data_IF_778038004538
#
_entry.id   IF_778038004538
#
_cell.length_a   1.000
_cell.length_b   1.000
_cell.length_c   1.000
_cell.angle_alpha   90.00
_cell.angle_beta   90.00
_cell.angle_gamma   90.00
#
_symmetry.space_group_name_H-M   'P 1'
#
loop_
_entity.id
_entity.type
_entity.pdbx_description
1 polymer ?
#
# COMPACT_ATOMS: atom_id res chain seq x y z
N UNK A 1 6.36 17.04 20.51
CA UNK A 1 5.73 17.29 19.11
C UNK A 1 4.31 18.22 19.94
N UNK A 2 3.05 18.62 19.40
CA UNK A 2 2.18 19.49 19.57
C UNK A 2 1.19 17.80 19.42
N UNK A 3 0.37 17.93 20.37
CA UNK A 3 -0.64 16.97 21.25
C UNK A 3 -1.67 16.57 19.88
N UNK A 4 -1.96 17.22 19.19
CA UNK A 4 -2.69 17.10 18.31
C UNK A 4 -2.61 16.37 16.73
N UNK A 5 -1.27 16.63 16.26
CA UNK A 5 -0.43 15.60 15.67
C UNK A 5 -0.25 14.56 15.42
N UNK A 6 -0.21 13.51 14.42
CA UNK A 6 0.13 12.08 14.99
C UNK A 6 0.17 11.45 13.35
N UNK A 7 1.38 10.27 13.73
CA UNK A 7 1.54 9.43 12.60
C UNK A 7 0.92 8.12 12.39
N UNK A 8 0.23 8.07 11.93
CA UNK A 8 -0.83 6.32 11.91
C UNK A 8 -0.14 5.58 11.32
N UNK A 9 0.93 5.32 10.20
CA UNK A 9 1.40 4.44 9.76
C UNK A 9 2.62 5.08 8.99
N UNK A 10 3.87 4.10 8.63
CA UNK A 10 4.30 4.67 7.91
C UNK A 10 4.90 3.50 6.79
N UNK A 11 4.54 3.97 5.65
CA UNK A 11 4.40 3.71 4.55
C UNK A 11 6.07 3.30 4.04
N UNK A 12 6.37 2.45 3.16
CA UNK A 12 7.74 2.48 1.91
C UNK A 12 6.83 2.38 0.89
N UNK A 13 8.23 3.24 0.33
CA UNK A 13 7.58 3.86 -1.20
C UNK A 13 9.31 4.14 -2.09
N UNK A 14 9.32 4.40 -3.06
CA UNK A 14 10.15 4.85 -4.10
C UNK A 14 10.35 5.90 -4.90
N UNK A 15 11.61 7.03 -4.68
CA UNK A 15 11.30 7.73 -5.58
C UNK A 15 12.73 8.23 -6.37
N UNK A 16 12.78 8.51 -7.19
CA UNK A 16 13.97 9.21 -7.87
C UNK A 16 14.96 10.65 -7.72
N UNK A 17 15.58 10.38 -6.39
CA UNK A 17 16.52 11.49 -5.92
C UNK A 17 17.40 11.52 -6.09
N UNK A 18 18.59 12.90 -6.47
CA UNK A 18 19.56 12.95 -7.06
C UNK A 18 19.94 12.06 -8.35
N UNK A 19 19.15 11.87 -9.16
CA UNK A 19 19.10 10.43 -9.92
C UNK A 19 19.59 9.19 -9.40
N UNK A 20 19.51 8.87 -8.49
CA UNK A 20 18.77 7.58 -8.11
C UNK A 20 17.66 7.03 -7.43
N UNK A 21 17.70 5.94 -7.70
CA UNK A 21 16.16 5.23 -7.36
C UNK A 21 16.60 4.89 -5.55
N UNK A 22 15.90 5.80 -4.86
CA UNK A 22 15.85 5.75 -3.60
C UNK A 22 14.70 4.89 -3.31
N UNK A 23 14.57 4.28 -2.04
CA UNK A 23 13.47 3.48 -1.25
C UNK A 23 13.64 4.47 0.09
N UNK A 24 12.50 5.29 0.54
CA UNK A 24 12.17 6.19 1.28
C UNK A 24 11.11 5.06 2.51
N UNK A 25 11.04 5.73 3.77
CA UNK A 25 9.70 5.47 4.24
C UNK A 25 9.23 7.18 4.97
N UNK A 26 7.80 7.01 4.38
CA UNK A 26 7.52 7.87 4.83
C UNK A 26 5.94 7.96 5.35
N UNK A 27 5.76 9.16 5.82
CA UNK A 27 4.01 9.31 7.16
C UNK A 27 3.71 10.89 6.92
N UNK A 28 2.20 10.83 6.80
CA UNK A 28 1.54 11.75 7.11
C UNK A 28 1.34 12.35 8.24
N UNK A 29 1.41 13.92 8.41
CA UNK A 29 1.07 14.50 9.72
C UNK A 29 -0.24 14.72 9.25
N UNK A 30 -1.34 13.75 10.11
CA UNK A 30 -2.52 13.57 10.08
C UNK A 30 -3.21 14.23 11.74
N UNK A 31 -4.21 14.93 11.50
CA UNK A 31 -4.89 16.00 12.68
C UNK A 31 -5.77 14.60 13.50
N UNK A 32 -5.38 14.73 14.99
CA UNK A 32 -6.55 14.28 15.75
C UNK A 32 -6.99 15.04 17.07
N UNK A 33 -8.21 15.05 16.41
CA UNK A 33 -9.15 15.33 16.63
C UNK A 33 -9.40 15.40 18.57
N UNK A 34 -9.17 14.09 18.87
CA UNK A 34 -9.15 13.77 20.19
C UNK A 34 -7.96 13.91 21.02
N UNK A 35 -7.14 14.37 20.42
CA UNK A 35 -6.24 15.31 21.25
C UNK A 35 -6.06 16.46 21.35
N UNK A 36 -7.31 17.27 21.10
CA UNK A 36 -7.49 18.74 21.31
C UNK A 36 -7.73 18.74 22.71
N UNK A 37 -7.25 19.58 23.55
CA UNK A 37 -7.39 19.94 24.63
C UNK A 37 -8.87 20.80 24.86
N UNK A 38 -8.90 21.93 24.14
CA UNK A 38 -10.46 22.13 23.81
C UNK A 38 -11.09 21.82 22.75
N UNK A 39 -12.55 20.91 22.81
CA UNK A 39 -13.12 19.96 21.80
C UNK A 39 -14.37 20.88 21.50
N UNK A 40 -14.43 21.88 21.46
CA UNK A 40 -15.42 22.66 21.14
C UNK A 40 -15.50 22.49 19.63
N UNK A 41 -17.52 22.96 19.45
CA UNK A 41 -17.68 22.70 17.86
C UNK A 41 -17.24 23.43 17.30
N UNK A 42 -17.02 24.36 17.74
CA UNK A 42 -15.93 25.84 16.49
C UNK A 42 -14.57 24.76 16.17
N UNK A 43 -14.02 24.42 17.39
CA UNK A 43 -12.39 23.83 16.93
C UNK A 43 -12.74 22.17 16.24
N UNK A 44 -13.49 21.88 16.80
CA UNK A 44 -13.31 20.16 15.79
C UNK A 44 -13.84 20.43 14.17
N UNK A 45 -14.90 21.36 13.94
CA UNK A 45 -15.55 21.25 12.80
C UNK A 45 -15.01 22.56 11.98
N UNK A 46 -14.31 23.80 12.54
CA UNK A 46 -14.36 24.91 11.61
C UNK A 46 -12.95 25.49 11.96
N UNK A 47 -12.08 24.96 13.12
CA UNK A 47 -11.29 25.66 13.23
C UNK A 47 -10.01 24.53 12.89
N UNK A 48 -9.67 23.64 13.70
CA UNK A 48 -9.16 22.20 13.49
C UNK A 48 -9.37 20.92 12.64
N UNK A 49 -9.61 21.52 11.17
CA UNK A 49 -9.92 21.09 10.02
C UNK A 49 -9.12 19.86 9.27
N UNK A 50 -7.31 20.14 9.26
CA UNK A 50 -7.12 19.11 8.70
C UNK A 50 -5.20 19.20 8.88
N UNK A 51 -4.87 17.77 8.97
CA UNK A 51 -3.01 17.34 8.79
C UNK A 51 -2.66 17.91 8.06
N UNK A 52 -1.13 18.06 7.89
CA UNK A 52 0.32 18.90 7.61
C UNK A 52 1.40 18.21 7.29
N UNK A 53 1.12 18.11 6.38
CA UNK A 53 2.69 17.62 5.50
C UNK A 53 2.59 16.18 5.97
N UNK A 54 4.35 15.93 5.36
CA UNK A 54 4.45 14.43 4.88
C UNK A 54 5.82 14.46 5.72
N UNK A 55 6.77 13.32 5.85
CA UNK A 55 7.91 13.44 6.19
C UNK A 55 8.29 11.98 5.66
N UNK A 56 9.52 12.70 5.33
CA UNK A 56 10.18 11.48 4.25
C UNK A 56 11.39 11.14 4.74
N UNK A 57 12.47 9.99 5.52
CA UNK A 57 13.61 8.96 5.57
C UNK A 57 14.03 8.37 4.88
N UNK A 58 15.11 8.18 3.83
CA UNK A 58 15.78 6.75 3.26
C UNK A 58 15.96 5.91 4.73
N UNK A 59 15.58 4.87 4.12
CA UNK A 59 15.40 3.61 5.00
C UNK A 59 16.83 3.00 5.01
N UNK A 60 17.90 3.47 4.16
CA UNK A 60 19.47 2.97 4.41
C UNK A 60 20.46 3.77 5.40
N UNK A 61 19.62 4.99 5.61
CA UNK A 61 20.92 6.33 5.75
C UNK A 61 20.30 6.79 7.31
N UNK A 62 21.94 6.92 8.00
CA UNK A 62 21.12 7.51 9.26
C UNK A 62 22.41 8.94 9.45
N UNK A 63 22.15 9.62 10.09
CA UNK A 63 23.17 10.83 10.65
C UNK A 63 24.80 10.41 11.36
N UNK A 64 25.54 10.69 11.57
CA UNK A 64 26.38 10.37 12.22
C UNK A 64 26.34 10.42 13.75
N UNK A 65 25.16 10.48 14.14
CA UNK A 65 24.51 10.40 15.85
C UNK A 65 23.92 9.33 15.76
N UNK A 66 23.20 8.45 14.54
CA UNK A 66 22.56 7.12 14.62
C UNK A 66 21.11 7.66 14.40
N UNK A 67 20.71 9.18 14.26
CA UNK A 67 19.27 9.66 14.01
C UNK A 67 19.13 9.20 12.48
N UNK A 68 17.87 9.09 12.42
CA UNK A 68 17.09 9.07 10.88
C UNK A 68 17.57 10.60 9.93
N UNK A 69 18.25 10.61 8.93
CA UNK A 69 18.54 11.27 8.10
C UNK A 69 16.65 11.71 7.52
N UNK A 70 16.74 12.95 7.30
CA UNK A 70 15.25 13.47 6.49
C UNK A 70 15.86 13.77 5.21
N UNK A 71 14.38 13.15 3.82
CA UNK A 71 14.51 14.12 2.59
C UNK A 71 13.69 14.98 2.78
N UNK A 72 12.22 14.71 3.59
CA UNK A 72 11.66 15.80 3.83
C UNK A 72 10.97 16.16 5.04
N UNK A 73 10.89 16.90 5.90
CA UNK A 73 10.69 17.20 7.24
C UNK A 73 10.26 18.48 7.37
N UNK A 74 10.17 18.75 9.06
CA UNK A 74 9.92 20.17 9.31
C UNK A 74 8.05 20.40 9.05
N UNK A 75 7.85 21.70 9.54
CA UNK A 75 6.42 22.39 9.15
C UNK A 75 6.94 23.98 9.46
N UNK A 76 6.33 24.72 7.98
CA UNK A 76 6.50 24.11 7.06
C UNK A 76 7.10 22.71 6.24
N UNK A 77 6.98 21.56 5.56
CA UNK A 77 7.66 20.69 5.00
C UNK A 77 8.50 21.07 4.20
N UNK A 78 9.51 21.32 3.98
CA UNK A 78 11.07 21.41 3.23
C UNK A 78 11.79 20.43 3.04
N UNK A 79 11.97 20.30 2.45
CA UNK A 79 13.03 18.23 1.65
C UNK A 79 13.83 18.78 0.40
N UNK A 80 14.48 18.02 -0.36
CA UNK A 80 15.24 17.90 -1.51
C UNK A 80 14.22 18.41 -2.94
N UNK A 81 14.60 18.72 -3.65
CA UNK A 81 14.71 19.36 -4.91
C UNK A 81 13.26 18.55 -5.60
N UNK A 82 13.70 17.66 -5.40
CA UNK A 82 12.35 16.35 -6.57
C UNK A 82 11.17 16.15 -5.46
N UNK A 83 11.32 16.57 -4.04
CA UNK A 83 9.91 16.20 -3.02
C UNK A 83 9.84 17.42 -2.95
N UNK A 84 9.27 18.76 -3.36
CA UNK A 84 8.69 19.84 -2.91
C UNK A 84 7.35 19.34 -2.75
N UNK A 85 7.13 20.19 -1.82
CA UNK A 85 5.45 20.06 -1.03
C UNK A 85 4.67 21.36 -1.45
N UNK A 86 3.68 21.40 -2.60
CA UNK A 86 3.22 23.05 -2.86
C UNK A 86 1.79 22.77 -2.15
N UNK A 87 1.08 21.69 -1.50
CA UNK A 87 -0.23 21.73 -1.11
C UNK A 87 0.21 20.67 -0.12
N UNK A 88 0.42 21.16 1.36
CA UNK A 88 1.18 20.46 2.52
C UNK A 88 -0.81 19.66 3.30
N UNK A 89 -1.62 20.25 2.75
CA UNK A 89 -2.63 19.79 4.31
C UNK A 89 -3.77 19.00 3.51
N UNK A 90 -3.72 18.31 4.64
CA UNK A 90 -4.18 16.80 4.77
C UNK A 90 -6.03 16.92 5.30
N UNK A 91 -6.96 16.87 4.06
CA UNK A 91 -8.32 17.05 4.77
C UNK A 91 -8.89 15.79 4.45
N UNK A 92 -8.28 14.47 3.90
CA UNK A 92 -8.52 13.49 3.29
C UNK A 92 -7.77 12.83 4.09
N UNK A 93 -7.56 11.51 5.15
CA UNK A 93 -6.51 11.24 5.80
C UNK A 93 -7.17 9.91 6.23
N UNK A 94 -6.17 9.10 6.67
CA UNK A 94 -6.73 7.36 7.47
C UNK A 94 -7.16 7.54 8.39
N UNK A 95 -6.63 8.29 9.50
CA UNK A 95 -7.60 8.46 10.60
C UNK A 95 -8.79 8.94 11.00
N UNK A 96 -9.63 7.89 11.57
CA UNK A 96 -11.20 8.30 12.27
C UNK A 96 -11.07 10.16 12.23
N UNK A 97 -12.09 10.56 11.56
CA UNK A 97 -12.28 11.76 11.34
C UNK A 97 -13.32 12.02 10.96
N UNK A 98 -14.28 13.30 12.35
CA UNK A 98 -15.58 13.64 11.81
C UNK A 98 -15.78 14.48 10.93
N UNK A 99 -17.05 15.17 10.49
CA UNK A 99 -17.31 16.05 9.18
C UNK A 99 -16.28 17.39 9.90
N UNK A 100 -16.09 18.18 9.07
CA UNK A 100 -15.89 19.93 8.91
C UNK A 100 -16.54 20.63 8.02
N UNK A 101 -16.18 21.74 8.25
CA UNK A 101 -17.08 22.35 7.46
C UNK A 101 -16.08 23.58 7.14
N UNK A 102 -15.56 23.57 5.81
CA UNK A 102 -14.63 24.56 5.25
C UNK A 102 -15.38 25.95 4.37
N UNK A 103 -14.60 27.02 4.36
CA UNK A 103 -14.77 27.93 3.56
C UNK A 103 -15.91 28.58 4.03
N UNK A 104 -14.90 29.25 5.51
CA UNK A 104 -15.86 29.89 6.49
C UNK A 104 -15.74 31.33 6.64
N UNK A 105 -16.25 31.73 7.78
CA UNK A 105 -15.75 33.24 7.91
C UNK A 105 -14.77 32.97 8.55
N UNK A 106 -14.32 32.16 9.45
CA UNK A 106 -13.38 31.69 10.35
C UNK A 106 -12.19 31.26 9.39
N UNK A 107 -11.03 31.39 9.76
CA UNK A 107 -9.74 30.94 9.73
C UNK A 107 -9.47 29.63 9.87
N UNK A 108 -9.20 28.76 9.30
CA UNK A 108 -8.49 27.30 10.04
C UNK A 108 -7.17 27.50 10.49
N UNK A 109 -7.08 26.58 11.22
CA UNK A 109 -5.42 25.97 12.27
C UNK A 109 -4.73 25.36 10.74
N UNK A 110 -3.35 26.19 10.66
CA UNK A 110 -2.76 25.38 9.35
C UNK A 110 -1.45 24.85 10.33
N UNK A 111 -0.59 25.80 10.93
CA UNK A 111 0.30 25.06 11.69
C UNK A 111 1.16 26.29 12.56
N UNK A 112 1.38 25.54 13.82
CA UNK A 112 2.28 26.63 14.87
C UNK A 112 3.27 27.24 14.51
N UNK A 113 3.22 28.61 14.63
CA UNK A 113 4.06 29.76 14.04
C UNK A 113 4.93 30.06 15.33
N UNK A 114 5.97 29.96 16.35
CA UNK A 114 6.60 30.51 17.24
C UNK A 114 5.49 30.64 18.55
N UNK A 115 4.83 31.75 18.64
CA UNK A 115 4.08 31.93 19.89
C UNK A 115 2.52 31.89 19.29
N UNK A 116 2.44 32.18 17.73
CA UNK A 116 1.13 32.50 17.10
C UNK A 116 0.89 31.01 16.19
N UNK A 117 -0.23 31.22 15.82
CA UNK A 117 -0.51 30.17 14.77
C UNK A 117 -0.39 30.57 13.35
N UNK A 118 0.29 30.51 12.27
CA UNK A 118 -0.19 30.23 11.08
C UNK A 118 -1.56 29.63 10.97
N UNK A 119 -2.29 30.46 9.56
CA UNK A 119 -3.87 29.95 9.47
C UNK A 119 -4.30 30.04 7.98
N UNK A 120 -5.14 29.28 7.31
CA UNK A 120 -5.34 28.99 5.95
C UNK A 120 -6.84 29.27 6.08
N UNK A 121 -7.04 29.22 4.82
CA UNK A 121 -8.53 29.24 4.09
C UNK A 121 -8.33 28.09 3.17
N UNK A 122 -9.49 26.62 2.99
CA UNK A 122 -9.77 26.19 2.01
C UNK A 122 -10.07 26.88 0.71
N UNK A 123 -9.29 26.35 -0.26
CA UNK A 123 -9.38 27.16 -1.42
C UNK A 123 -10.09 26.28 -2.73
N UNK A 124 -9.84 24.80 -1.85
CA UNK A 124 -10.04 23.74 -3.27
C UNK A 124 -11.72 23.33 -3.26
N UNK A 125 -12.09 22.36 -3.77
CA UNK A 125 -13.55 22.28 -4.38
C UNK A 125 -13.94 20.81 -3.64
N UNK A 126 -13.58 20.57 -2.97
CA UNK A 126 -13.85 19.26 -1.62
C UNK A 126 -14.82 19.55 -0.88
N UNK A 127 -15.80 18.30 -0.69
CA UNK A 127 -16.85 18.59 0.51
C UNK A 127 -18.23 19.13 -0.31
N UNK A 128 -19.26 19.08 0.49
CA UNK A 128 -20.72 19.30 -0.43
C UNK A 128 -21.00 20.57 0.21
N UNK A 129 -21.70 21.58 -0.87
CA UNK A 129 -22.17 23.02 -0.75
C UNK A 129 -23.25 23.07 0.08
N UNK A 130 -22.81 23.77 1.35
CA UNK A 130 -23.92 23.94 2.13
C UNK A 130 -25.14 24.69 1.43
N UNK A 131 -25.08 25.54 1.04
CA UNK A 131 -25.77 26.83 -0.09
C UNK A 131 -26.61 27.58 0.95
N UNK A 132 -28.07 27.77 0.06
CA UNK A 132 -28.96 28.10 0.75
C UNK A 132 -29.64 27.72 2.44
N UNK A 133 -30.46 27.91 3.06
CA UNK A 133 -31.01 27.38 4.24
C UNK A 133 -31.98 26.24 4.36
N UNK A 134 -32.49 25.79 3.52
CA UNK A 134 -33.09 24.31 3.07
C UNK A 134 -31.99 23.06 3.13
N UNK A 135 -30.78 23.62 2.75
CA UNK A 135 -29.92 22.54 1.90
C UNK A 135 -29.12 22.66 4.06
N UNK A 136 -28.56 23.86 4.73
CA UNK A 136 -28.45 23.67 5.83
C UNK A 136 -28.91 23.26 7.15
N UNK A 137 -30.87 23.10 6.72
CA UNK A 137 -31.80 22.26 7.62
C UNK A 137 -31.24 20.73 7.20
N UNK A 138 -31.23 20.19 5.90
CA UNK A 138 -30.97 18.83 6.16
C UNK A 138 -29.54 18.41 7.23
N UNK A 139 -28.36 19.17 6.59
CA UNK A 139 -27.02 18.88 7.06
C UNK A 139 -27.62 19.01 8.91
N UNK A 140 -27.91 20.23 8.71
CA UNK A 140 -28.04 19.99 10.63
C UNK A 140 -28.99 19.15 11.15
N UNK A 141 -29.90 18.33 10.81
CA UNK A 141 -30.63 17.22 11.13
C UNK A 141 -29.81 16.07 10.66
N UNK A 142 -29.06 15.49 9.65
CA UNK A 142 -28.28 14.75 9.59
C UNK A 142 -27.04 14.48 10.31
N UNK A 143 -26.44 15.44 10.87
CA UNK A 143 -25.34 16.19 11.44
C UNK A 143 -25.49 16.16 13.17
N UNK A 144 -26.87 16.30 13.52
CA UNK A 144 -27.73 16.10 15.14
C UNK A 144 -26.94 17.94 15.95
N UNK A 145 -26.94 19.21 14.57
CA UNK A 145 -26.54 20.37 15.45
C UNK A 145 -27.05 21.14 14.44
N UNK A 146 -27.97 22.22 15.40
CA UNK A 146 -28.47 23.44 14.64
C UNK A 146 -27.55 24.59 14.64
N UNK A 147 -25.97 24.47 15.29
CA UNK A 147 -25.17 25.70 15.10
C UNK A 147 -24.89 25.50 13.22
N UNK A 148 -24.93 24.38 12.59
CA UNK A 148 -25.25 25.04 10.72
C UNK A 148 -26.20 25.84 10.36
N UNK A 149 -27.30 26.25 11.06
CA UNK A 149 -28.44 26.92 10.65
C UNK A 149 -27.73 28.47 11.15
N UNK A 150 -27.31 28.39 12.67
CA UNK A 150 -27.59 29.57 13.40
C UNK A 150 -26.21 30.82 13.30
N UNK A 151 -24.92 29.58 12.95
CA UNK A 151 -23.04 30.49 12.78
C UNK A 151 -23.56 31.04 12.43
N UNK A 152 -22.96 32.27 12.29
CA UNK A 152 -22.61 33.87 11.51
C UNK A 152 -20.95 33.37 10.90
N UNK A 153 -20.14 32.02 11.23
CA UNK A 153 -19.08 32.08 10.47
C UNK A 153 -19.83 31.07 9.13
N UNK A 154 -20.65 30.07 9.30
CA UNK A 154 -20.98 29.77 8.06
C UNK A 154 -22.29 30.89 6.79
N UNK A 155 -21.31 30.51 5.52
CA UNK A 155 -21.51 31.32 4.16
C UNK A 155 -22.07 30.27 3.30
N UNK A 156 -22.97 30.87 2.20
CA UNK A 156 -23.63 30.18 0.71
C UNK A 156 -23.03 29.12 0.59
N UNK A 157 -20.89 29.98 0.35
CA UNK A 157 -20.20 29.32 0.11
C UNK A 157 -19.37 28.02 0.66
N UNK A 158 -19.91 28.08 2.47
CA UNK A 158 -19.17 27.09 3.00
C UNK A 158 -19.44 25.56 2.97
N UNK A 159 -18.74 24.63 2.45
CA UNK A 159 -18.75 23.15 2.27
C UNK A 159 -18.36 22.02 3.50
N UNK A 160 -19.26 21.49 3.53
CA UNK A 160 -19.55 20.47 4.64
C UNK A 160 -18.58 18.81 3.88
N UNK A 161 -17.29 18.75 4.59
CA UNK A 161 -16.60 17.43 4.37
C UNK A 161 -16.82 16.34 4.98
N UNK A 162 -17.55 15.37 4.14
CA UNK A 162 -17.86 13.94 4.96
C UNK A 162 -17.25 12.75 4.85
N UNK A 163 -16.89 11.92 5.04
CA UNK A 163 -16.42 10.47 5.04
C UNK A 163 -15.24 11.01 4.49
N UNK A 164 -14.50 11.44 5.69
CA UNK A 164 -13.43 11.86 5.42
C UNK A 164 -12.00 10.78 5.64
N UNK A 165 -11.78 9.92 6.26
CA UNK A 165 -11.34 8.51 6.10
C UNK A 165 -11.21 8.21 4.95
N UNK A 166 -10.01 7.54 4.96
CA UNK A 166 -9.70 7.17 3.05
C UNK A 166 -10.76 5.70 2.78
N UNK A 167 -10.82 4.86 4.04
CA UNK A 167 -11.40 3.40 3.74
C UNK A 167 -12.54 3.59 3.87
N UNK A 168 -13.24 4.20 4.84
CA UNK A 168 -14.77 4.75 4.86
C UNK A 168 -14.69 5.19 3.59
N UNK A 169 -14.26 6.52 2.88
CA UNK A 169 -15.05 7.24 1.96
C UNK A 169 -15.33 5.77 0.47
N UNK A 170 -13.89 5.42 0.22
CA UNK A 170 -13.78 4.44 -0.67
C UNK A 170 -14.59 3.32 -0.62
N UNK A 171 -14.83 2.28 0.56
CA UNK A 171 -16.36 1.47 1.35
C UNK A 171 -17.58 2.05 0.66
N UNK A 172 -17.86 3.37 0.33
CA UNK A 172 -19.39 4.08 0.11
C UNK A 172 -19.34 4.47 -0.96
N UNK A 173 -18.21 4.35 -1.85
CA UNK A 173 -18.36 5.01 -3.00
C UNK A 173 -18.28 3.61 -3.86
N UNK A 174 -17.54 2.42 -3.77
CA UNK A 174 -18.05 1.15 -4.42
C UNK A 174 -17.88 -0.01 -3.43
N UNK A 175 -19.28 -0.10 -2.78
CA UNK A 175 -19.16 -0.66 -1.83
C UNK A 175 -19.04 -2.49 -2.01
N UNK A 176 -19.13 -2.84 -3.26
CA UNK A 176 -19.04 -4.24 -3.97
C UNK A 176 -18.02 -4.49 -4.41
N UNK A 177 -16.82 -3.90 -4.12
CA UNK A 177 -15.12 -3.80 -3.92
C UNK A 177 -14.88 -4.32 -2.48
N UNK A 178 -13.77 -4.97 -2.52
CA UNK A 178 -13.10 -5.05 -0.68
C UNK A 178 -11.63 -4.09 -0.84
N UNK A 179 -11.46 -3.73 -0.16
CA UNK A 179 -9.88 -2.43 0.10
C UNK A 179 -9.27 -3.43 0.38
N UNK A 180 -7.94 -3.33 0.85
CA UNK A 180 -6.99 -3.75 1.27
C UNK A 180 -6.84 -3.01 2.30
N UNK A 181 -6.13 -3.56 3.38
CA UNK A 181 -6.08 -2.79 4.84
C UNK A 181 -4.90 -1.65 5.14
N UNK A 182 -4.21 -1.90 3.90
CA UNK A 182 -3.23 -0.47 4.07
C UNK A 182 -2.60 0.33 3.26
N UNK A 183 -4.11 1.70 2.37
CA UNK A 183 -3.78 2.92 2.16
C UNK A 183 -2.71 3.70 2.46
N UNK A 184 -1.68 4.14 0.99
CA UNK A 184 -0.42 4.26 1.34
C UNK A 184 -0.76 5.81 0.63
N UNK A 185 0.14 6.24 1.64
CA UNK A 185 0.46 7.92 0.40
C UNK A 185 1.60 7.95 -0.20
N UNK A 186 1.67 8.84 -1.26
CA UNK A 186 2.67 8.84 -2.33
C UNK A 186 2.38 10.87 -2.63
N UNK A 187 3.65 10.86 -2.82
CA UNK A 187 3.88 12.45 -3.19
C UNK A 187 4.31 13.14 -4.96
N UNK A 188 2.98 13.29 -5.27
CA UNK A 188 2.92 13.40 -6.77
C UNK A 188 2.84 15.00 -7.30
N UNK A 189 3.88 15.29 -7.58
CA UNK A 189 3.74 16.84 -8.42
C UNK A 189 3.48 17.74 -7.23
N UNK A 190 3.95 17.69 -6.47
CA UNK A 190 4.00 18.85 -5.47
C UNK A 190 2.31 18.49 -3.88
N UNK A 191 1.72 17.24 -4.39
CA UNK A 191 0.55 16.79 -3.86
C UNK A 191 0.61 15.97 -2.77
N UNK A 192 -0.47 15.76 -2.33
CA UNK A 192 -0.39 14.34 -1.85
C UNK A 192 -1.45 13.45 -1.86
N UNK A 193 -1.91 12.42 -2.01
CA UNK A 193 -2.82 11.28 -2.66
C UNK A 193 -2.70 10.17 -2.01
N UNK A 194 -3.40 9.61 -1.50
CA UNK A 194 -3.78 7.99 -0.99
C UNK A 194 -4.07 7.35 -2.15
N UNK A 195 -3.47 6.00 -2.21
CA UNK A 195 -3.53 5.18 -3.01
C UNK A 195 -4.00 3.69 -2.47
N UNK A 196 -5.13 3.65 -2.89
CA UNK A 196 -5.73 1.93 -2.15
C UNK A 196 -5.58 0.62 -2.96
N UNK A 197 -5.37 -0.32 -2.65
CA UNK A 197 -5.91 -1.46 -3.67
C UNK A 197 -6.81 -2.22 -2.89
N UNK A 198 -8.11 -2.43 -4.56
CA UNK A 198 -9.27 -2.68 -3.93
C UNK A 198 -9.30 -4.34 -4.88
N UNK A 199 -9.98 -5.09 -4.40
CA UNK A 199 -9.95 -6.98 -4.58
C UNK A 199 -11.72 -6.53 -4.80
N UNK A 200 -11.54 -7.23 -6.65
CA UNK A 200 -12.55 -7.94 -6.93
C UNK A 200 -13.09 -10.01 -6.00
N UNK A 201 -13.77 -9.87 -5.36
CA UNK A 201 -13.83 -11.54 -4.84
C UNK A 201 -15.44 -12.06 -5.45
N UNK A 202 -15.16 -13.61 -4.77
CA UNK A 202 -16.20 -14.38 -5.41
C UNK A 202 -16.24 -15.49 -4.10
N UNK A 203 -17.51 -16.32 -3.81
CA UNK A 203 -17.50 -17.55 -3.22
C UNK A 203 -18.14 -18.40 -3.75
N UNK A 204 -18.09 -18.41 -5.72
CA UNK A 204 -19.04 -18.75 -6.28
C UNK A 204 -18.16 -19.69 -7.30
N UNK A 205 -16.67 -19.18 -7.60
CA UNK A 205 -15.91 -19.39 -8.57
C UNK A 205 -15.89 -21.28 -8.64
N UNK A 206 -15.71 -22.06 -9.52
CA UNK A 206 -16.24 -22.79 -9.64
C UNK A 206 -14.65 -23.98 -9.47
N UNK A 207 -14.52 -25.24 -8.74
CA UNK A 207 -13.31 -25.70 -8.77
C UNK A 207 -11.84 -25.02 -8.28
N UNK A 208 -12.49 -24.21 -7.11
CA UNK A 208 -11.73 -22.82 -6.25
C UNK A 208 -11.95 -23.45 -4.92
N UNK A 209 -10.39 -23.81 -4.02
CA UNK A 209 -10.38 -23.98 -2.51
C UNK A 209 -10.82 -22.16 -2.07
N UNK A 210 -12.10 -22.44 -0.88
CA UNK A 210 -12.53 -21.13 -0.59
C UNK A 210 -11.25 -20.97 0.76
N UNK A 211 -10.81 -19.82 0.22
CA UNK A 211 -10.55 -19.26 1.86
C UNK A 211 -11.43 -18.44 2.97
N UNK A 212 -10.80 -19.18 4.09
CA UNK A 212 -11.82 -18.30 5.32
C UNK A 212 -11.74 -16.65 5.10
N UNK A 213 -12.75 -15.93 5.07
CA UNK A 213 -13.32 -14.49 4.77
C UNK A 213 -12.90 -13.86 3.57
N UNK A 214 -12.30 -14.52 2.58
CA UNK A 214 -11.91 -14.18 1.65
C UNK A 214 -12.59 -14.80 0.04
N UNK A 215 -13.36 -16.04 0.76
CA UNK A 215 -14.01 -16.67 -0.79
C UNK A 215 -12.99 -17.45 -1.31
N UNK A 216 -13.45 -17.63 -2.72
CA UNK A 216 -12.43 -18.83 -3.71
C UNK A 216 -12.36 -18.12 -5.03
N UNK A 217 -12.18 -16.49 -4.71
CA UNK A 217 -11.72 -15.79 -5.80
C UNK A 217 -11.46 -14.50 -5.34
N UNK A 218 -10.31 -14.07 -5.53
CA UNK A 218 -9.60 -12.80 -5.13
C UNK A 218 -8.57 -12.14 -6.40
N UNK A 219 -9.21 -10.95 -7.09
CA UNK A 219 -8.73 -10.51 -8.08
C UNK A 219 -8.27 -9.03 -7.46
N UNK A 220 -6.69 -8.25 -8.23
CA UNK A 220 -6.23 -7.20 -7.22
C UNK A 220 -6.52 -6.33 -8.70
N UNK A 221 -8.00 -6.07 -8.83
CA UNK A 221 -8.58 -5.78 -10.24
C UNK A 221 -8.43 -3.92 -10.26
N UNK A 222 -8.48 -3.18 -8.96
CA UNK A 222 -8.71 -1.91 -8.98
C UNK A 222 -7.61 -1.33 -7.72
N UNK A 223 -7.11 -0.15 -8.31
CA UNK A 223 -6.19 0.95 -8.13
C UNK A 223 -7.33 2.07 -7.82
N UNK A 224 -7.58 2.89 -6.41
CA UNK A 224 -8.57 3.72 -5.95
C UNK A 224 -7.26 5.06 -5.98
N UNK A 225 -7.15 5.79 -6.34
CA UNK A 225 -6.33 7.01 -5.83
C UNK A 225 -7.21 8.34 -5.53
N UNK A 226 -7.21 8.84 -4.16
CA UNK A 226 -7.56 9.98 -3.31
C UNK A 226 -6.84 11.11 -3.00
N UNK A 227 -6.92 12.44 -3.54
CA UNK A 227 -6.81 13.43 -3.26
C UNK A 227 -6.97 13.93 -2.03
N UNK A 228 -5.78 14.02 -1.14
CA UNK A 228 -5.77 14.66 0.19
C UNK A 228 -6.47 15.64 0.35
N UNK A 229 -5.94 16.35 -0.49
CA UNK A 229 -6.68 18.96 -0.37
C UNK A 229 -7.91 18.20 -0.74
N UNK A 230 -8.71 17.34 -1.91
CA UNK A 230 -9.87 17.62 -2.47
C UNK A 230 -10.83 16.37 -1.85
N UNK A 231 -10.29 15.33 -1.60
CA UNK A 231 -11.03 14.02 -1.50
C UNK A 231 -11.81 13.12 -2.85
N UNK A 232 -10.87 14.38 -4.29
CA UNK A 232 -11.80 13.27 -5.45
C UNK A 232 -11.11 12.09 -5.40
N UNK A 233 -11.95 11.10 -5.74
CA UNK A 233 -11.58 9.64 -5.74
C UNK A 233 -11.96 9.34 -7.76
N UNK A 234 -10.75 8.34 -7.85
CA UNK A 234 -10.39 8.05 -9.18
C UNK A 234 -9.86 6.58 -8.99
N UNK A 235 -10.97 5.89 -9.41
CA UNK A 235 -10.92 4.23 -9.86
C UNK A 235 -10.28 4.25 -11.12
N UNK A 236 -8.78 3.14 -10.85
CA UNK A 236 -8.12 2.65 -12.33
C UNK A 236 -8.18 1.32 -12.34
N UNK A 237 -8.69 0.31 -13.42
CA UNK A 237 -8.53 -1.11 -13.18
C UNK A 237 -7.19 -2.04 -13.80
N UNK A 238 -6.57 -2.05 -12.85
CA UNK A 238 -5.37 -2.71 -12.82
C UNK A 238 -5.10 -4.04 -13.38
N UNK A 239 -5.81 -4.40 -13.45
CA UNK A 239 -5.82 -6.06 -13.94
C UNK A 239 -7.11 -6.71 -14.51
N UNK A 240 -7.45 -7.40 -15.73
CA UNK A 240 -8.26 -6.77 -16.88
C UNK A 240 -9.38 -8.44 -16.78
N UNK A 241 -9.45 -8.69 -15.57
CA UNK A 241 -10.40 -9.42 -15.17
C UNK A 241 -12.07 -9.53 -15.26
N UNK A 242 -12.62 -11.22 -15.53
CA UNK A 242 -14.57 -11.23 -15.96
C UNK A 242 -15.11 -10.07 -15.01
N UNK A 243 -14.97 -10.13 -13.40
CA UNK A 243 -15.84 -9.56 -12.55
C UNK A 243 -16.04 -7.83 -12.71
N UNK A 244 -14.84 -7.58 -12.89
CA UNK A 244 -14.46 -6.15 -12.99
C UNK A 244 -14.79 -5.62 -14.11
N UNK A 245 -14.38 -6.57 -15.58
CA UNK A 245 -15.45 -6.39 -16.55
C UNK A 245 -17.00 -5.87 -16.78
N UNK A 246 -17.45 -6.95 -15.78
CA UNK A 246 -18.90 -7.02 -15.32
C UNK A 246 -19.20 -5.94 -14.97
N UNK A 247 -18.53 -5.43 -13.58
CA UNK A 247 -18.71 -4.17 -13.64
C UNK A 247 -18.85 -3.19 -13.50
N UNK A 248 -17.62 -3.10 -14.41
CA UNK A 248 -17.70 -1.20 -15.38
C UNK A 248 -18.70 -1.12 -16.34
N UNK A 249 -19.44 -2.70 -17.13
CA UNK A 249 -20.39 -2.09 -17.50
C UNK A 249 -21.76 -1.88 -17.04
N UNK A 250 -21.66 -2.40 -15.71
CA UNK A 250 -23.02 -2.44 -14.72
C UNK A 250 -22.80 -0.63 -14.43
N UNK A 251 -21.74 -0.53 -13.93
CA UNK A 251 -21.23 1.06 -13.62
C UNK A 251 -20.74 2.12 -14.43
N UNK A 252 -20.64 2.46 -15.48
CA UNK A 252 -20.14 3.02 -16.69
C UNK A 252 -19.96 4.54 -16.42
N UNK A 253 -18.38 4.78 -16.27
CA UNK A 253 -17.84 6.08 -16.07
C UNK A 253 -17.27 5.84 -14.62
N UNK A 254 -17.52 5.01 -13.99
CA UNK A 254 -16.71 4.60 -12.65
C UNK A 254 -15.44 4.47 -12.45
N UNK A 255 -15.07 3.21 -13.50
CA UNK A 255 -13.88 2.78 -13.44
C UNK A 255 -13.09 3.63 -14.94
N UNK A 256 -11.51 3.59 -14.66
CA UNK A 256 -10.50 4.36 -15.80
C UNK A 256 -10.02 3.15 -16.01
N UNK A 257 -9.26 3.23 -17.39
CA UNK A 257 -8.09 2.21 -17.70
C UNK A 257 -6.61 2.85 -16.78
N UNK A 258 -5.80 1.81 -16.24
CA UNK A 258 -4.63 2.24 -16.06
C UNK A 258 -3.58 3.13 -16.33
N UNK A 259 -3.87 3.68 -17.69
CA UNK A 259 -3.16 4.23 -18.77
C UNK A 259 -3.48 5.38 -18.49
N UNK A 260 -4.29 5.80 -18.23
CA UNK A 260 -5.42 6.70 -17.59
C UNK A 260 -4.95 7.67 -16.44
N UNK A 261 -4.23 7.02 -15.64
CA UNK A 261 -3.09 7.35 -14.54
C UNK A 261 -2.25 8.25 -14.71
N UNK A 262 -2.01 9.30 -14.19
CA UNK A 262 -1.31 10.42 -14.34
C UNK A 262 0.24 9.50 -14.03
N UNK A 263 1.36 9.45 -14.57
CA UNK A 263 2.58 8.49 -14.97
C UNK A 263 2.96 9.20 -13.15
N UNK A 264 2.74 10.72 -12.41
CA UNK A 264 3.29 10.34 -11.50
C UNK A 264 2.91 9.38 -9.88
N UNK A 265 2.09 9.39 -10.49
CA UNK A 265 1.20 8.20 -9.53
C UNK A 265 0.99 6.74 -9.86
N UNK A 266 0.93 6.48 -11.36
CA UNK A 266 1.49 4.72 -12.22
C UNK A 266 2.88 4.81 -11.04
N UNK A 267 3.79 5.71 -11.61
CA UNK A 267 5.18 5.30 -11.04
C UNK A 267 5.30 4.51 -9.68
N UNK A 268 4.27 4.53 -8.75
CA UNK A 268 3.97 4.60 -7.64
C UNK A 268 3.55 3.53 -7.05
N UNK A 269 2.89 3.00 -7.84
CA UNK A 269 1.59 1.82 -8.28
C UNK A 269 2.51 0.47 -7.26
N UNK A 270 1.79 -0.02 -6.11
CA UNK A 270 2.75 -1.42 -5.60
C UNK A 270 1.76 -2.46 -5.59
N UNK A 271 2.65 -3.85 -5.45
CA UNK A 271 1.61 -5.15 -5.20
C UNK A 271 1.45 -4.85 -3.75
N UNK A 272 -0.41 -5.64 -3.82
CA UNK A 272 -0.47 -5.08 -2.26
C UNK A 272 -0.42 -6.37 -1.14
N UNK A 273 -0.60 -6.23 -0.03
CA UNK A 273 -0.01 -6.96 1.02
C UNK A 273 -0.83 -8.29 1.57
N UNK A 274 -2.04 -7.65 1.35
CA UNK A 274 -3.20 -8.71 1.66
C UNK A 274 -3.08 -9.60 0.63
N UNK A 275 -3.04 -9.47 -0.58
CA UNK A 275 -3.55 -10.69 -1.42
C UNK A 275 -2.43 -11.07 -1.50
N UNK A 276 -0.97 -10.46 -1.25
CA UNK A 276 0.20 -11.18 -1.43
C UNK A 276 0.48 -12.67 -0.01
N UNK A 277 0.03 -11.65 1.21
CA UNK A 277 0.07 -12.73 2.04
C UNK A 277 -1.28 -13.89 2.04
N UNK A 278 -2.19 -13.91 1.49
CA UNK A 278 -3.47 -14.39 1.07
C UNK A 278 -2.34 -15.70 0.19
N UNK A 279 -1.88 -15.69 -0.98
CA UNK A 279 -1.08 -16.12 -1.82
C UNK A 279 0.43 -16.71 -1.42
N UNK A 280 0.81 -16.07 -0.12
CA UNK A 280 1.75 -17.41 0.31
C UNK A 280 0.99 -18.14 1.28
N UNK A 281 0.08 -17.67 1.87
CA UNK A 281 -1.01 -18.71 2.84
C UNK A 281 -0.99 -19.85 1.90
N UNK A 282 -1.34 -19.73 1.07
CA UNK A 282 -1.89 -20.92 0.15
C UNK A 282 -0.60 -21.66 -0.24
N UNK A 283 0.34 -20.76 -0.70
CA UNK A 283 1.62 -21.72 -1.29
C UNK A 283 2.09 -22.35 -0.05
N UNK A 284 2.27 -22.13 1.25
CA UNK A 284 2.45 -23.05 1.98
C UNK A 284 2.28 -24.53 2.15
N UNK A 285 1.53 -24.83 1.26
CA UNK A 285 0.90 -26.26 0.68
C UNK A 285 0.91 -26.46 -0.37
N UNK A 286 0.31 -25.51 -1.83
CA UNK A 286 0.27 -25.93 -2.73
C UNK A 286 1.66 -25.77 -3.56
N UNK A 287 2.58 -25.56 -3.25
CA UNK A 287 3.54 -25.83 -3.70
C UNK A 287 3.73 -27.18 -3.84
N UNK A 288 3.41 -28.03 -3.40
CA UNK A 288 3.40 -29.52 -3.45
C UNK A 288 2.58 -30.10 -4.64
N UNK A 289 3.44 -30.07 -5.51
CA UNK A 289 2.77 -31.02 -6.97
C UNK A 289 2.29 -32.60 -6.75
N UNK A 290 3.49 -33.23 -6.35
CA UNK A 290 3.18 -34.57 -6.19
C UNK A 290 1.77 -35.32 -5.15
N UNK A 291 0.90 -35.79 -5.58
CA UNK A 291 -0.05 -36.30 -4.68
C UNK A 291 -0.08 -36.94 -3.56
N UNK A 292 0.31 -37.43 -3.90
CA UNK A 292 0.85 -38.44 -2.17
C UNK A 292 1.67 -37.97 -1.28
N UNK A 293 2.89 -36.78 -1.64
CA UNK A 293 3.48 -35.95 -0.98
C UNK A 293 2.11 -34.88 -0.36
N UNK A 294 1.41 -34.72 -1.18
CA UNK A 294 0.24 -33.53 -0.50
C UNK A 294 -0.39 -34.36 -0.04
N UNK A 295 -0.94 -35.15 -0.02
CA UNK A 295 -1.80 -35.85 0.89
C UNK A 295 -1.41 -36.28 2.57
N UNK A 296 0.38 -36.49 2.41
CA UNK A 296 0.88 -36.61 3.14
C UNK A 296 0.66 -35.53 4.40
N UNK A 297 0.97 -34.75 3.64
CA UNK A 297 1.34 -32.86 4.34
C UNK A 297 2.99 -33.55 4.11
N UNK A 298 3.77 -34.02 3.48
CA UNK A 298 5.22 -34.17 4.03
C UNK A 298 6.36 -33.29 3.59
N UNK A 299 5.97 -31.82 3.23
CA UNK A 299 6.53 -30.50 2.80
C UNK A 299 6.00 -29.58 3.09
N UNK A 300 5.27 -29.19 4.51
CA UNK A 300 4.21 -28.06 4.88
C UNK A 300 5.45 -27.14 4.76
N UNK A 301 5.25 -26.08 4.79
CA UNK A 301 6.19 -24.75 5.32
C UNK A 301 5.31 -23.98 5.81
N UNK A 302 5.98 -22.83 6.66
CA UNK A 302 4.96 -21.56 7.16
C UNK A 302 5.86 -20.43 6.99
N UNK A 303 4.94 -19.54 6.67
CA UNK A 303 5.12 -18.60 6.95
C UNK A 303 6.86 -18.10 7.69
N UNK A 304 7.41 -17.21 7.64
CA UNK A 304 9.00 -16.80 8.01
C UNK A 304 8.41 -16.44 9.66
N UNK A 305 8.72 -16.46 10.71
CA UNK A 305 8.66 -15.88 12.07
C UNK A 305 9.87 -15.10 12.40
N UNK A 306 9.45 -13.41 12.72
CA UNK A 306 10.69 -12.32 13.83
C UNK A 306 10.69 -12.36 15.11
N UNK A 307 11.20 -12.13 15.70
CA UNK A 307 11.43 -11.32 16.74
C UNK A 307 10.92 -10.40 16.97
N UNK A 308 9.80 -9.94 17.12
CA UNK A 308 9.11 -8.68 17.38
C UNK A 308 9.04 -7.70 18.85
N UNK A 309 9.81 -6.76 19.35
CA UNK A 309 9.96 -6.52 20.68
C UNK A 309 10.64 -8.11 21.74
N UNK A 310 9.65 -8.99 21.82
CA UNK A 310 9.69 -10.09 23.02
C UNK A 310 9.18 -11.47 22.51
N UNK A 311 8.71 -10.83 21.10
CA UNK A 311 7.50 -12.29 20.91
C UNK A 311 7.67 -12.96 19.56
N UNK A 312 7.85 -13.74 19.37
CA UNK A 312 7.97 -14.44 18.18
C UNK A 312 6.10 -14.24 17.30
N UNK A 313 6.45 -13.63 15.97
CA UNK A 313 5.33 -13.09 15.27
C UNK A 313 6.01 -13.65 14.11
N UNK A 314 4.53 -14.24 13.70
CA UNK A 314 4.69 -14.12 12.05
C UNK A 314 4.99 -13.07 10.89
N UNK A 315 6.22 -13.15 10.31
CA UNK A 315 6.89 -11.95 9.60
C UNK A 315 5.93 -11.36 8.35
N UNK A 316 5.53 -10.41 8.57
CA UNK A 316 4.62 -9.71 7.48
C UNK A 316 5.82 -9.75 6.14
N UNK A 317 4.81 -9.02 4.90
CA UNK A 317 5.38 -8.87 3.75
C UNK A 317 5.92 -7.39 3.93
N UNK A 318 7.22 -7.29 2.81
CA UNK A 318 7.60 -6.15 3.28
C UNK A 318 8.46 -5.47 1.79
N UNK A 319 8.19 -4.54 1.74
CA UNK A 319 8.87 -4.00 0.30
C UNK A 319 10.28 -3.40 0.45
N UNK A 320 11.19 -3.74 -0.71
CA UNK A 320 12.41 -3.55 -0.78
C UNK A 320 12.64 -2.99 -2.36
N UNK A 321 13.54 -2.27 -2.27
CA UNK A 321 14.54 -2.56 -3.38
C UNK A 321 15.80 -3.33 -3.44
N UNK A 322 15.73 -4.25 -4.75
CA UNK A 322 16.69 -4.90 -4.95
C UNK A 322 16.60 -5.66 -6.27
N UNK A 323 17.69 -6.12 -6.78
CA UNK A 323 18.14 -6.58 -7.52
C UNK A 323 17.64 -7.92 -7.86
N UNK A 324 16.76 -8.68 -8.13
CA UNK A 324 16.03 -10.13 -8.17
C UNK A 324 17.17 -11.05 -9.18
N UNK A 325 17.52 -12.05 -9.12
CA UNK A 325 18.48 -12.79 -9.38
C UNK A 325 17.79 -13.12 -10.75
N UNK A 326 19.03 -12.91 -11.63
CA UNK A 326 18.83 -12.68 -13.32
C UNK A 326 18.48 -11.53 -13.96
N UNK A 327 17.99 -10.50 -13.03
CA UNK A 327 17.51 -9.15 -13.50
C UNK A 327 18.50 -8.26 -13.69
N UNK A 328 19.06 -7.42 -14.85
CA UNK A 328 20.23 -6.45 -14.83
C UNK A 328 20.18 -5.46 -13.84
N UNK A 329 18.29 -4.60 -13.20
CA UNK A 329 18.22 -3.42 -12.54
C UNK A 329 17.81 -3.66 -11.31
N UNK A 330 17.81 -2.80 -10.72
CA UNK A 330 17.09 -3.15 -9.12
C UNK A 330 16.13 -2.48 -8.93
N UNK A 331 14.52 -2.96 -8.40
CA UNK A 331 13.38 -3.19 -8.66
C UNK A 331 12.54 -2.98 -7.21
N UNK A 332 11.22 -2.22 -6.97
CA UNK A 332 10.85 -2.23 -6.09
C UNK A 332 10.04 -3.50 -5.95
N UNK A 333 10.01 -4.59 -4.85
CA UNK A 333 9.65 -5.64 -4.93
C UNK A 333 8.47 -5.70 -3.66
N UNK A 334 7.47 -6.68 -3.32
CA UNK A 334 7.26 -6.97 -2.23
C UNK A 334 7.60 -8.62 -1.93
N UNK A 335 8.13 -9.20 -0.65
CA UNK A 335 9.00 -10.21 -0.31
C UNK A 335 8.41 -10.78 0.69
N UNK A 336 8.44 -12.06 1.03
CA UNK A 336 7.94 -12.60 2.22
C UNK A 336 8.77 -14.18 1.87
N UNK A 337 9.71 -14.39 3.03
CA UNK A 337 10.43 -15.92 3.55
C UNK A 337 9.13 -16.77 3.64
N UNK A 338 9.69 -18.03 3.79
CA UNK A 338 9.48 -19.22 3.89
C UNK A 338 10.52 -20.17 4.60
N UNK A 339 9.71 -20.72 5.78
CA UNK A 339 10.72 -22.14 6.74
C UNK A 339 9.75 -23.44 6.69
N UNK A 340 10.30 -24.72 6.54
CA UNK A 340 9.55 -25.61 6.70
C UNK A 340 8.91 -25.52 8.17
N UNK A 341 7.82 -26.63 8.44
CA UNK A 341 6.95 -26.20 9.63
C UNK A 341 7.93 -27.16 10.63
N UNK A 342 7.80 -25.79 11.79
CA UNK A 342 8.74 -26.03 13.18
C UNK A 342 9.93 -25.91 12.84
N UNK A 343 10.84 -25.60 11.59
CA UNK A 343 11.72 -25.20 11.51
C UNK A 343 12.51 -23.75 11.46
N UNK A 344 13.48 -23.36 11.94
CA UNK A 344 14.26 -21.76 11.96
C UNK A 344 14.98 -21.45 10.57
N UNK A 345 14.89 -22.23 9.65
CA UNK A 345 16.03 -22.23 8.53
C UNK A 345 14.70 -22.38 7.54
N UNK A 346 15.31 -20.91 6.64
CA UNK A 346 14.24 -20.60 5.26
C UNK A 346 14.93 -21.45 4.21
N UNK A 347 13.78 -22.00 3.68
CA UNK A 347 13.77 -22.62 2.40
C UNK A 347 13.10 -22.20 0.94
N UNK A 348 12.73 -21.45 1.04
CA UNK A 348 11.99 -20.42 -0.39
C UNK A 348 12.12 -18.79 0.58
N UNK A 349 11.62 -17.71 -0.66
CA UNK A 349 11.11 -16.81 -0.47
C UNK A 349 10.14 -16.38 -1.52
N UNK A 350 9.22 -15.83 -1.38
CA UNK A 350 8.34 -15.21 -2.65
C UNK A 350 8.61 -13.63 -2.66
N UNK A 351 8.15 -13.40 -4.05
CA UNK A 351 8.29 -11.68 -4.38
C UNK A 351 7.43 -11.63 -5.21
N UNK A 352 6.40 -10.26 -4.72
CA UNK A 352 6.04 -9.86 -6.63
C UNK A 352 6.78 -8.17 -6.82
N UNK A 353 6.67 -8.54 -7.96
CA UNK A 353 7.37 -7.06 -8.62
C UNK A 353 6.34 -6.03 -9.20
N UNK A 354 6.64 -4.88 -8.54
CA UNK A 354 5.99 -3.60 -8.43
C UNK A 354 6.50 -2.52 -9.40
N UNK A 355 7.58 -2.65 -10.12
CA UNK A 355 7.93 -1.64 -10.95
C UNK A 355 7.18 -2.09 -12.99
N UNK A 356 7.15 -1.06 -13.54
CA UNK A 356 7.11 -0.96 -14.73
C UNK A 356 6.08 -2.48 -15.59
N UNK A 357 6.54 -3.13 -16.58
CA UNK A 357 5.74 -4.09 -17.24
C UNK A 357 5.83 -5.56 -16.81
N UNK A 358 6.93 -6.00 -15.40
CA UNK A 358 6.92 -7.02 -14.41
C UNK A 358 5.69 -7.08 -13.29
N UNK A 359 4.74 -5.56 -13.17
CA UNK A 359 3.91 -5.16 -12.42
C UNK A 359 3.18 -6.26 -12.14
N UNK A 360 2.88 -7.08 -10.91
CA UNK A 360 2.32 -8.15 -10.71
C UNK A 360 2.35 -9.53 -10.79
N UNK A 361 4.14 -9.34 -11.44
CA UNK A 361 4.49 -11.31 -11.74
C UNK A 361 5.00 -12.07 -9.85
N UNK A 362 4.31 -12.42 -10.11
CA UNK A 362 5.07 -13.74 -8.68
C UNK A 362 6.32 -14.53 -9.14
N UNK A 363 7.50 -14.23 -8.23
CA UNK A 363 8.87 -15.03 -7.92
C UNK A 363 8.79 -15.95 -7.22
N UNK A 364 8.79 -16.77 -7.30
CA UNK A 364 9.42 -18.11 -6.15
C UNK A 364 11.05 -18.70 -6.33
N UNK A 365 11.36 -18.02 -5.35
CA UNK A 365 12.87 -19.03 -5.34
C UNK A 365 13.02 -19.72 -4.26
N UNK A 366 13.52 -21.21 -4.49
CA UNK A 366 13.46 -22.03 -4.04
C UNK A 366 15.05 -22.66 -3.72
N UNK A 367 15.62 -22.82 -2.75
CA UNK A 367 17.30 -22.35 -1.88
C UNK A 367 17.61 -24.31 -1.94
N UNK A 368 16.50 -24.86 -1.89
CA UNK A 368 17.04 -26.42 -1.56
C UNK A 368 17.81 -26.76 -3.34
N UNK A 369 16.82 -26.24 -4.26
CA UNK A 369 16.81 -26.76 -5.70
C UNK A 369 18.04 -25.72 -5.83
N UNK A 370 18.28 -24.58 -5.70
CA UNK A 370 19.81 -24.25 -6.31
C UNK A 370 20.70 -24.49 -5.69
N UNK A 371 21.12 -25.16 -4.40
CA UNK A 371 21.74 -25.93 -3.89
C UNK A 371 21.97 -27.70 -4.40
N UNK A 372 20.69 -28.08 -4.76
CA UNK A 372 21.10 -29.25 -5.68
C UNK A 372 21.33 -28.88 -6.76
N UNK A 373 21.07 -28.43 -7.92
CA UNK A 373 21.47 -27.66 -8.95
C UNK A 373 22.81 -27.08 -8.83
N UNK A 374 23.23 -26.40 -7.98
CA UNK A 374 25.48 -26.65 -7.64
C UNK A 374 25.67 -27.46 -7.43
N UNK A 375 25.12 -28.73 -6.84
CA UNK A 375 25.71 -29.67 -6.15
C UNK A 375 26.42 -30.40 -7.38
N UNK A 376 25.28 -30.79 -8.43
CA UNK A 376 25.05 -31.21 -9.34
C UNK A 376 25.82 -31.16 -10.45
N UNK A 377 26.22 -29.51 -10.50
CA UNK A 377 26.79 -28.88 -11.80
C UNK A 377 28.36 -29.26 -10.96
N UNK A 378 28.64 -29.12 -9.80
CA UNK A 378 30.09 -29.06 -9.67
C UNK A 378 30.30 -30.71 -9.54
N UNK A 379 29.44 -31.71 -9.29
CA UNK A 379 29.63 -32.88 -9.73
C UNK A 379 29.47 -33.38 -10.92
N UNK A 380 29.02 -33.13 -12.32
CA UNK A 380 29.92 -33.05 -13.03
C UNK A 380 30.65 -32.76 -13.46
N UNK A 381 31.33 -31.24 -13.24
CA UNK A 381 32.46 -31.33 -13.75
C UNK A 381 33.78 -31.67 -13.37
N UNK A 382 33.30 -32.09 -11.64
CA UNK A 382 34.63 -33.16 -11.51
C UNK A 382 34.34 -34.73 -12.21
N UNK A 383 33.62 -35.00 -12.45
CA UNK A 383 32.90 -36.39 -12.99
C UNK A 383 33.48 -36.05 -14.53
N UNK A 384 33.60 -35.31 -15.57
CA UNK A 384 34.21 -34.62 -16.44
C UNK A 384 35.91 -34.39 -16.32
N UNK A 385 36.32 -34.06 -15.28
CA UNK A 385 37.31 -34.08 -15.22
C UNK A 385 38.53 -35.35 -14.86
N UNK A 386 37.23 -36.45 -14.34
CA UNK A 386 38.22 -37.74 -14.14
C UNK A 386 37.93 -38.36 -15.18
N UNK A 387 36.92 -38.43 -16.09
CA UNK A 387 37.10 -39.19 -17.57
C UNK A 387 35.67 -40.05 -17.40
N UNK A 388 34.97 -40.07 -16.25
CA UNK A 388 33.68 -40.86 -15.91
C UNK A 388 32.71 -40.32 -16.92
N UNK A 389 32.52 -40.46 -18.20
CA UNK A 389 31.65 -39.97 -18.86
C UNK A 389 29.88 -40.34 -18.44
N UNK A 390 29.94 -41.82 -18.40
CA UNK A 390 28.54 -41.92 -17.96
C UNK A 390 28.27 -41.69 -16.74
N UNK A 391 29.19 -41.37 -15.49
CA UNK A 391 28.36 -41.02 -14.41
C UNK A 391 28.27 -39.56 -14.53
N UNK A 392 29.06 -38.45 -15.72
CA UNK A 392 28.98 -36.96 -16.32
C UNK A 392 27.42 -37.10 -16.63
N UNK A 393 27.21 -37.77 -17.83
CA UNK A 393 25.59 -37.53 -18.71
C UNK A 393 24.19 -38.00 -17.17
N UNK A 394 24.23 -39.17 -16.47
CA UNK A 394 23.43 -39.48 -15.34
C UNK A 394 23.67 -37.52 -14.34
N UNK A 395 24.67 -36.97 -13.80
CA UNK A 395 24.72 -36.02 -13.30
C UNK A 395 24.21 -34.80 -14.32
N UNK A 396 24.33 -34.46 -15.52
CA UNK A 396 23.57 -33.64 -16.13
C UNK A 396 22.03 -33.77 -16.50
N UNK A 397 21.60 -35.27 -16.62
CA UNK A 397 20.50 -35.53 -16.87
C UNK A 397 19.42 -34.84 -15.22
N UNK A 398 19.77 -35.52 -14.34
CA UNK A 398 19.78 -34.79 -12.69
C UNK A 398 19.61 -33.53 -13.02
N UNK A 399 20.64 -32.81 -13.16
CA UNK A 399 20.74 -31.14 -13.03
C UNK A 399 19.77 -30.81 -14.24
N UNK A 400 19.50 -31.25 -15.01
CA UNK A 400 18.63 -30.58 -16.01
C UNK A 400 17.09 -30.58 -15.68
N UNK A 401 16.82 -31.87 -14.88
CA UNK A 401 15.41 -31.98 -14.26
C UNK A 401 15.11 -30.76 -12.92
N UNK A 402 16.45 -30.70 -12.42
CA UNK A 402 16.63 -29.69 -11.39
C UNK A 402 16.17 -28.10 -11.79
N UNK A 403 16.83 -28.29 -12.80
CA UNK A 403 16.81 -26.76 -13.57
C UNK A 403 15.53 -26.70 -14.41
N UNK A 404 14.62 -27.50 -14.72
CA UNK A 404 13.22 -27.68 -15.22
C UNK A 404 12.29 -26.98 -14.01
N UNK A 405 12.77 -27.93 -12.56
CA UNK A 405 11.98 -27.54 -11.51
C UNK A 405 12.11 -26.04 -11.12
N UNK A 406 13.42 -25.52 -11.21
CA UNK A 406 13.61 -23.99 -10.87
C UNK A 406 12.79 -23.38 -12.03
N UNK A 407 12.71 -23.65 -13.12
CA UNK A 407 12.05 -22.84 -14.30
C UNK A 407 11.06 -22.73 -14.33
N UNK A 408 10.26 -24.04 -13.87
CA UNK A 408 8.86 -24.16 -13.95
C UNK A 408 8.60 -23.27 -12.34
N UNK A 409 9.19 -23.58 -11.32
CA UNK A 409 8.88 -22.39 -10.30
C UNK A 409 9.24 -21.04 -10.52
N UNK A 410 9.51 -20.62 -11.17
CA UNK A 410 10.04 -19.44 -11.78
C UNK A 410 8.88 -18.77 -12.31
N UNK A 411 8.23 -19.59 -13.06
CA UNK A 411 7.47 -19.69 -14.28
C UNK A 411 5.78 -20.11 -14.02
N UNK A 412 5.70 -20.40 -12.75
CA UNK A 412 4.47 -20.84 -11.70
C UNK A 412 3.62 -18.70 -11.48
N UNK A 413 2.58 -18.65 -12.28
CA UNK A 413 1.94 -17.20 -11.90
C UNK A 413 1.34 -17.17 -10.52
#
# INVERSE_FOLDING_TARGET
MRPYYDFIEVDVDRYWIDGQYRQVMLAARELTSASLQNRSWVNLHLQYTHGYGVVMSPVNEVDPRGLPRFFLADIPPHGVPELQVTRPEIYYAEQEAGYVIVKTRRPEFDYPLGDENATAFYEGRGGVPLGGWLRRLWFAARLGTTRILFSNDITPESRVMLYRPIRTRLQRLVPFLRFDGDPYLVLAEGRLFWIADAYTTSTRFPYALPTPGWGNYVRNSVKAVVDAYHGTVDFYIAEDEPVIRALARVFPGTFKPLSEMPRALRDHVRYPEDLFRLQASILTRYHMTNPQVFYNQEDVWELSRELYESAEVDMEPYYVITRLPGEEREEFILMLPFTPLGKGNMVAWLAARSDGDAYGQLVLYRFGLIRRAAALFEEARRLAGSGDWPGYGRALEQLGAVLEQLSDAARTP
#
